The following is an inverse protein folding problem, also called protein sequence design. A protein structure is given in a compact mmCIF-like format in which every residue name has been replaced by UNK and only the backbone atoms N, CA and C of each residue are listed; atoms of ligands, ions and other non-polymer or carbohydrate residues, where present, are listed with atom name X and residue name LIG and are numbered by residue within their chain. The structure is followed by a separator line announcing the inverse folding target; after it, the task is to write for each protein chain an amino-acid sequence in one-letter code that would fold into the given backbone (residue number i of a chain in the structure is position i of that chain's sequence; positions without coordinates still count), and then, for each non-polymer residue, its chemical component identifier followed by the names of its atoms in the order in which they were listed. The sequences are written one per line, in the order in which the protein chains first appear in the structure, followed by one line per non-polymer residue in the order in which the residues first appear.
data_IF_365690738131
#
_entry.id   IF_365690738131
#
_cell.length_a   1.000
_cell.length_b   1.000
_cell.length_c   1.000
_cell.angle_alpha   90.00
_cell.angle_beta   90.00
_cell.angle_gamma   90.00
#
_symmetry.space_group_name_H-M   'P 1'
#
loop_
_entity.id
_entity.type
_entity.pdbx_description
1 polymer ?
#
# COMPACT_ATOMS: atom_id res chain seq x y z
N UNK A 1 -1.72 -2.07 -29.88
CA UNK A 1 -1.99 -2.91 -28.33
C UNK A 1 -3.21 -2.26 -27.50
N UNK A 2 -4.36 -2.88 -27.66
CA UNK A 2 -5.50 -2.89 -27.13
C UNK A 2 -5.37 -2.58 -25.69
N UNK A 3 -5.16 -1.33 -25.21
CA UNK A 3 -5.18 -1.44 -23.01
C UNK A 3 -6.98 -1.56 -22.93
N UNK A 4 -7.26 -2.34 -22.66
CA UNK A 4 -8.81 -2.33 -22.20
C UNK A 4 -8.82 -1.31 -20.99
N UNK A 5 -9.13 -0.57 -20.90
CA UNK A 5 -9.53 0.21 -20.10
C UNK A 5 -10.35 -0.09 -18.76
N UNK A 6 -10.60 -0.98 -17.86
CA UNK A 6 -11.56 -1.06 -16.39
C UNK A 6 -11.90 -0.04 -15.72
N UNK A 7 -13.06 0.33 -16.07
CA UNK A 7 -13.39 1.64 -14.90
C UNK A 7 -14.26 0.59 -13.96
N UNK A 8 -14.23 1.16 -12.30
CA UNK A 8 -15.32 0.91 -11.51
C UNK A 8 -15.43 2.23 -10.88
N UNK A 9 -16.62 2.03 -10.09
CA UNK A 9 -17.23 2.96 -9.95
C UNK A 9 -18.41 2.32 -8.47
N UNK A 10 -18.38 3.13 -7.15
CA UNK A 10 -18.39 2.87 -6.28
C UNK A 10 -18.91 4.43 -5.45
N UNK A 11 -19.66 4.11 -4.36
CA UNK A 11 -19.94 5.15 -3.30
C UNK A 11 -19.20 4.89 -2.16
N UNK A 12 -18.30 6.21 -1.93
CA UNK A 12 -17.51 5.98 -0.58
C UNK A 12 -18.43 5.25 0.79
N UNK A 13 -19.71 5.06 1.03
CA UNK A 13 -20.24 5.08 2.15
C UNK A 13 -20.51 3.16 1.64
N UNK A 14 -20.20 2.17 0.44
CA UNK A 14 -19.69 1.02 0.02
C UNK A 14 -18.32 0.73 0.68
N UNK A 15 -17.55 1.27 1.24
CA UNK A 15 -16.18 0.85 1.69
C UNK A 15 -16.66 0.71 3.00
N UNK A 16 -16.06 -0.90 3.25
CA UNK A 16 -16.57 -1.25 4.81
C UNK A 16 -15.32 -1.22 5.93
N UNK A 17 -14.04 -0.96 5.11
CA UNK A 17 -12.72 -1.15 5.76
C UNK A 17 -11.70 -0.18 4.91
N UNK A 18 -10.65 -0.22 5.70
CA UNK A 18 -9.72 0.54 4.79
C UNK A 18 -8.27 -0.01 5.49
N UNK A 19 -7.47 -0.43 4.88
CA UNK A 19 -6.38 -1.44 5.20
C UNK A 19 -4.97 -0.83 4.57
N UNK A 20 -3.76 -0.11 5.83
CA UNK A 20 -3.21 0.63 5.36
C UNK A 20 -1.64 0.02 5.51
N UNK A 21 -0.58 -0.27 4.79
CA UNK A 21 0.48 -1.00 4.83
C UNK A 21 1.61 0.51 4.41
N UNK A 22 2.73 -0.31 5.08
CA UNK A 22 3.86 0.65 4.56
C UNK A 22 5.30 -0.79 3.96
N UNK A 23 5.41 -0.49 3.07
CA UNK A 23 6.20 -1.79 2.41
C UNK A 23 7.79 -1.13 2.32
N UNK A 24 8.88 -2.15 2.72
CA UNK A 24 9.80 -1.60 2.26
C UNK A 24 10.49 -1.70 1.20
N UNK A 25 11.38 -0.97 0.46
CA UNK A 25 12.15 -1.22 -1.14
C UNK A 25 13.31 -1.47 -0.59
N UNK A 26 13.88 -2.90 -1.03
CA UNK A 26 15.15 -3.06 -0.46
C UNK A 26 16.13 -2.87 -2.00
N UNK A 27 16.91 -2.59 -2.05
CA UNK A 27 17.88 -2.29 -2.88
C UNK A 27 19.54 -2.86 -2.34
N UNK A 28 20.52 -2.69 -3.86
CA UNK A 28 22.18 -2.92 -2.97
C UNK A 28 22.62 -1.72 -2.50
N UNK A 29 22.94 -1.29 -1.34
CA UNK A 29 23.89 -0.10 -0.77
C UNK A 29 25.44 -0.68 -1.14
N UNK A 30 26.68 0.44 -1.39
CA UNK A 30 27.67 0.18 -1.02
C UNK A 30 28.06 1.39 -0.05
N UNK A 31 28.92 0.19 1.13
CA UNK A 31 29.29 0.61 2.72
C UNK A 31 31.30 0.66 2.59
N UNK A 32 31.54 1.18 3.50
CA UNK A 32 32.69 0.15 3.79
C UNK A 32 32.86 -0.05 5.44
N UNK A 33 33.39 -1.30 5.02
CA UNK A 33 34.10 -1.55 6.48
C UNK A 33 34.94 -0.99 7.50
N UNK A 34 35.15 -1.40 9.14
CA UNK A 34 35.85 -0.85 9.64
C UNK A 34 37.56 -0.66 8.95
N UNK A 35 37.79 -1.16 7.59
CA UNK A 35 38.95 -1.72 7.04
C UNK A 35 39.37 -0.68 6.00
N UNK A 36 38.52 0.36 5.49
CA UNK A 36 37.89 0.69 4.56
C UNK A 36 37.82 -0.06 3.41
N UNK A 37 37.27 -1.60 3.38
CA UNK A 37 36.94 -2.02 1.86
C UNK A 37 35.61 -1.66 1.42
N UNK A 38 35.47 -1.75 0.66
CA UNK A 38 34.13 -1.73 0.11
C UNK A 38 33.04 -2.99 0.06
N UNK A 39 31.81 -2.81 0.99
CA UNK A 39 31.20 -3.72 0.84
C UNK A 39 29.95 -3.71 0.46
N UNK A 40 29.23 -4.54 -0.31
CA UNK A 40 27.97 -4.71 -1.06
C UNK A 40 26.82 -5.03 0.55
N UNK A 41 26.13 -4.59 0.71
CA UNK A 41 24.80 -4.95 1.57
C UNK A 41 23.59 -4.41 0.96
N UNK A 42 22.40 -5.49 1.20
CA UNK A 42 21.10 -5.07 0.95
C UNK A 42 20.48 -4.18 2.24
N UNK A 43 20.20 -3.35 1.84
CA UNK A 43 19.10 -2.42 2.64
C UNK A 43 18.13 -1.72 2.49
N UNK A 44 17.37 -1.44 3.40
CA UNK A 44 15.78 -0.37 3.12
C UNK A 44 16.43 0.78 2.19
N UNK A 45 15.92 1.13 1.07
CA UNK A 45 16.18 2.43 0.32
C UNK A 45 14.61 3.33 0.72
N UNK A 46 14.04 2.54 0.69
CA UNK A 46 12.63 3.55 0.44
C UNK A 46 11.53 2.89 1.27
N UNK A 47 10.21 3.34 0.91
CA UNK A 47 9.64 2.68 1.24
C UNK A 47 8.10 2.99 0.15
N UNK A 48 7.00 1.38 -0.21
CA UNK A 48 6.12 1.82 -0.90
C UNK A 48 4.87 2.19 0.18
N UNK A 49 3.42 3.10 0.42
CA UNK A 49 2.64 3.18 0.47
C UNK A 49 1.61 2.79 -0.12
N UNK A 50 0.21 1.94 0.94
CA UNK A 50 -0.52 0.88 0.25
C UNK A 50 -1.68 1.56 1.20
N UNK A 51 -2.53 1.87 0.33
CA UNK A 51 -4.52 1.90 0.73
C UNK A 51 -5.51 0.78 0.03
N UNK A 52 -5.64 0.04 0.83
CA UNK A 52 -7.03 -1.04 0.59
C UNK A 52 -7.90 -0.47 1.37
N UNK A 53 -9.03 -0.47 -0.21
CA UNK A 53 -10.28 -0.25 0.20
C UNK A 53 -11.39 -1.52 -0.06
N UNK A 54 -11.59 -2.18 1.09
CA UNK A 54 -12.49 -3.01 1.18
C UNK A 54 -13.93 -2.91 0.76
N UNK A 55 -14.67 -3.46 -0.07
CA UNK A 55 -16.36 -3.22 -0.39
C UNK A 55 -16.75 -4.77 -0.78
N UNK A 56 -16.92 -5.34 0.97
CA UNK A 56 -17.07 -6.77 0.48
C UNK A 56 -18.86 -6.91 0.28
N UNK A 57 -19.89 -6.13 -0.36
CA UNK A 57 -20.71 -6.73 -0.83
C UNK A 57 -20.38 -6.66 -2.11
N UNK A 58 -19.70 -6.61 -2.67
CA UNK A 58 -18.72 -6.90 -4.05
C UNK A 58 -17.96 -7.64 -4.54
N UNK A 59 -17.38 -8.52 -3.08
CA UNK A 59 -16.39 -9.44 -2.84
C UNK A 59 -14.90 -8.74 -3.23
N UNK A 60 -14.91 -7.24 -2.95
CA UNK A 60 -13.40 -6.88 -3.76
C UNK A 60 -12.84 -6.35 -2.46
N UNK A 61 -11.31 -5.97 -3.58
CA UNK A 61 -10.51 -5.56 -2.65
C UNK A 61 -9.83 -4.41 -4.01
N UNK A 62 -9.88 -2.63 -3.54
CA UNK A 62 -9.55 -1.70 -4.36
C UNK A 62 -8.05 -1.31 -3.82
N UNK A 63 -7.01 -1.74 -4.19
CA UNK A 63 -5.50 -1.91 -3.73
C UNK A 63 -4.73 -0.56 -4.72
N UNK A 64 -4.62 0.40 -3.66
CA UNK A 64 -4.26 1.52 -4.45
C UNK A 64 -2.17 1.85 -3.78
N UNK A 65 -1.29 2.35 -4.56
CA UNK A 65 -0.28 1.94 -4.03
C UNK A 65 0.50 3.45 -4.60
N UNK A 66 1.24 4.25 -3.69
CA UNK A 66 2.16 5.59 -4.10
C UNK A 66 2.89 5.53 -5.28
N UNK A 67 3.77 4.28 -5.88
CA UNK A 67 4.37 4.17 -6.54
C UNK A 67 3.07 3.91 -7.81
N UNK A 68 2.28 3.36 -8.10
CA UNK A 68 1.37 3.17 -9.36
C UNK A 68 0.56 4.37 -9.54
N UNK A 69 -0.16 4.83 -8.70
CA UNK A 69 -1.12 6.02 -8.76
C UNK A 69 -0.65 7.00 -9.40
N UNK A 70 -1.41 7.71 -10.94
CA UNK A 70 -0.75 8.31 -11.73
C UNK A 70 -1.47 9.50 -11.72
N UNK A 71 -1.26 10.53 -10.38
CA UNK A 71 -2.08 11.73 -9.67
C UNK A 71 -2.14 12.75 -10.99
N UNK A 72 -1.02 13.16 -12.35
CA UNK A 72 -1.41 14.13 -13.62
C UNK A 72 -2.84 12.96 -14.26
N UNK A 73 -3.00 12.05 -14.13
CA UNK A 73 -4.09 11.62 -15.10
C UNK A 73 -5.44 10.59 -14.15
N UNK A 74 -5.40 10.94 -13.04
CA UNK A 74 -6.21 10.11 -12.14
C UNK A 74 -7.53 11.71 -11.42
N UNK A 75 -8.23 11.01 -10.54
CA UNK A 75 -9.81 11.98 -10.57
C UNK A 75 -8.81 13.34 -9.24
N UNK A 76 -9.45 14.48 -9.96
CA UNK A 76 -9.12 15.85 -9.27
C UNK A 76 -9.89 15.51 -7.81
N UNK A 77 -8.62 15.66 -6.67
CA UNK A 77 -9.47 15.59 -5.55
C UNK A 77 -9.66 16.46 -4.98
N UNK A 78 -9.02 17.74 -5.25
CA UNK A 78 -9.52 19.24 -5.04
C UNK A 78 -9.53 20.54 -6.00
N UNK A 79 -10.47 21.66 -5.45
CA UNK A 79 -10.97 22.42 -6.46
C UNK A 79 -9.34 23.47 -6.91
N UNK A 80 -8.11 22.96 -6.33
CA UNK A 80 -7.34 23.95 -6.37
C UNK A 80 -6.18 23.02 -6.94
N UNK A 81 -6.28 21.93 -7.88
CA UNK A 81 -5.16 21.59 -8.09
C UNK A 81 -4.39 21.77 -9.65
N UNK A 82 -5.55 22.62 -10.20
CA UNK A 82 -4.40 22.82 -11.59
C UNK A 82 -3.41 23.84 -11.65
N UNK A 83 -3.51 24.60 -10.27
CA UNK A 83 -2.27 25.62 -10.05
C UNK A 83 -1.18 25.25 -9.34
N UNK A 84 -1.18 24.17 -8.47
CA UNK A 84 -0.25 23.33 -7.58
C UNK A 84 0.59 21.90 -8.47
N UNK A 85 -0.08 21.07 -9.21
CA UNK A 85 0.44 19.93 -9.81
C UNK A 85 1.84 20.27 -10.21
N UNK A 86 2.03 21.18 -11.20
CA UNK A 86 3.40 21.72 -11.73
C UNK A 86 4.30 21.81 -10.93
N UNK A 87 4.85 21.64 -9.43
CA UNK A 87 5.30 21.92 -8.71
C UNK A 87 5.40 21.02 -7.04
N UNK A 88 4.34 20.40 -6.87
CA UNK A 88 3.89 19.11 -6.27
C UNK A 88 5.12 17.80 -6.00
N UNK A 89 5.68 17.11 -5.10
CA UNK A 89 6.18 15.84 -5.77
C UNK A 89 5.28 14.42 -5.50
N UNK A 90 5.32 13.46 -6.34
CA UNK A 90 4.58 12.53 -5.92
C UNK A 90 3.94 12.33 -4.57
N UNK A 91 5.40 11.97 -3.40
CA UNK A 91 4.88 11.99 -2.25
C UNK A 91 3.96 13.08 -1.44
N UNK A 92 3.78 14.51 -2.18
CA UNK A 92 3.18 15.41 -1.54
C UNK A 92 1.47 15.23 -1.93
N UNK A 93 1.56 14.43 -2.96
CA UNK A 93 0.47 14.18 -3.90
C UNK A 93 -0.28 13.09 -2.80
N UNK A 94 0.63 12.39 -2.80
CA UNK A 94 0.30 10.82 -1.96
C UNK A 94 -0.32 11.74 -0.94
N UNK A 95 0.26 12.19 -0.39
CA UNK A 95 -0.32 12.87 1.47
C UNK A 95 -1.58 13.32 1.44
N UNK A 96 -2.20 14.35 0.11
CA UNK A 96 -3.12 14.94 -0.20
C UNK A 96 -4.65 14.01 -0.46
N UNK A 97 -3.95 12.84 -0.96
CA UNK A 97 -4.94 12.00 -1.32
C UNK A 97 -5.32 10.81 -0.09
N UNK A 98 -4.29 10.56 0.46
CA UNK A 98 -4.40 9.81 1.64
C UNK A 98 -4.96 10.49 2.81
N UNK A 99 -4.84 11.95 2.97
CA UNK A 99 -5.86 12.89 3.87
C UNK A 99 -7.11 13.47 3.27
N UNK A 100 -7.25 13.17 1.71
CA UNK A 100 -8.56 12.95 1.68
C UNK A 100 -9.44 12.01 2.02
N UNK A 101 -8.92 10.78 1.51
CA UNK A 101 -9.91 9.84 2.02
C UNK A 101 -10.21 9.15 3.54
N UNK A 102 -8.65 9.57 4.25
CA UNK A 102 -9.30 9.70 5.92
C UNK A 102 -10.38 10.82 6.25
N UNK A 103 -10.41 12.04 5.41
CA UNK A 103 -12.18 12.60 5.61
C UNK A 103 -13.35 11.67 5.35
N UNK A 104 -13.20 11.48 4.22
CA UNK A 104 -14.10 10.76 3.11
C UNK A 104 -15.07 9.45 3.76
N UNK A 105 -13.71 9.10 4.83
CA UNK A 105 -13.40 7.52 4.98
C UNK A 105 -13.95 7.54 7.16
N UNK A 106 -13.68 8.75 7.24
CA UNK A 106 -13.80 9.07 8.77
C UNK A 106 -14.63 7.86 9.94
N UNK A 107 -15.44 7.46 9.01
CA UNK A 107 -16.49 6.62 10.01
C UNK A 107 -16.42 5.35 9.91
N UNK A 108 -15.41 4.87 8.96
CA UNK A 108 -14.92 3.38 8.68
C UNK A 108 -13.73 2.92 9.34
N UNK A 109 -13.98 1.98 9.47
CA UNK A 109 -12.70 0.52 10.13
C UNK A 109 -11.58 0.96 9.49
N UNK A 110 -10.24 1.65 10.52
CA UNK A 110 -9.00 1.94 10.07
C UNK A 110 -7.97 0.64 10.36
N UNK A 111 -7.48 -0.14 9.39
CA UNK A 111 -6.37 -1.09 10.05
C UNK A 111 -5.40 -0.51 9.64
N UNK A 112 -4.23 -0.45 10.34
CA UNK A 112 -2.54 0.26 10.23
C UNK A 112 -1.75 -0.96 11.02
N UNK A 113 -2.06 -2.14 11.62
CA UNK A 113 -1.59 -2.34 12.38
C UNK A 113 -0.28 -3.46 11.34
N UNK A 114 -0.16 -3.40 10.26
CA UNK A 114 0.57 -3.72 9.25
C UNK A 114 2.02 -4.56 9.56
N UNK A 115 2.85 -3.44 9.99
CA UNK A 115 4.21 -3.72 10.32
C UNK A 115 3.98 -4.96 11.36
N UNK A 116 3.83 -4.88 12.55
CA UNK A 116 4.06 -6.21 13.58
C UNK A 116 3.68 -7.54 12.85
N UNK A 117 2.46 -7.30 12.03
CA UNK A 117 1.83 -8.42 11.46
C UNK A 117 2.81 -9.26 10.55
N UNK A 118 3.50 -8.24 9.77
CA UNK A 118 4.54 -8.79 8.78
C UNK A 118 5.50 -9.20 9.36
N UNK A 119 6.30 -8.72 10.17
CA UNK A 119 7.25 -9.10 11.37
C UNK A 119 7.12 -10.53 12.03
N UNK A 120 5.55 -11.13 12.59
CA UNK A 120 5.54 -12.30 12.78
C UNK A 120 5.15 -13.10 11.61
N UNK A 121 4.82 -12.71 10.39
CA UNK A 121 4.83 -13.68 9.05
C UNK A 121 5.76 -13.88 8.44
N UNK A 122 7.12 -13.70 8.93
CA UNK A 122 8.50 -14.20 8.88
C UNK A 122 8.61 -15.34 9.26
N UNK A 123 7.91 -15.50 10.23
CA UNK A 123 8.40 -17.38 11.19
C UNK A 123 7.42 -18.17 10.26
N UNK A 124 6.86 -17.70 8.80
CA UNK A 124 5.93 -18.65 8.13
C UNK A 124 6.31 -19.04 6.83
N UNK A 125 7.51 -18.31 6.62
CA UNK A 125 7.95 -17.52 4.97
C UNK A 125 7.57 -18.96 4.31
N UNK A 126 7.52 -20.20 4.41
CA UNK A 126 7.37 -21.34 3.73
C UNK A 126 5.60 -21.69 3.20
N UNK A 127 4.84 -20.75 3.93
CA UNK A 127 3.81 -20.90 3.80
C UNK A 127 3.04 -19.53 2.27
N UNK A 128 4.40 -18.32 2.63
CA UNK A 128 3.55 -17.31 1.35
C UNK A 128 3.85 -17.42 0.18
N UNK A 129 4.60 -18.10 0.06
CA UNK A 129 4.65 -18.25 -2.02
C UNK A 129 3.25 -18.77 -2.49
N UNK A 130 2.59 -19.39 -2.05
CA UNK A 130 0.88 -19.70 -2.34
C UNK A 130 0.14 -18.79 -2.29
N UNK A 131 0.56 -17.27 -2.01
CA UNK A 131 -0.60 -16.54 -2.04
C UNK A 131 0.06 -15.32 -2.79
N UNK A 132 -0.20 -14.93 -3.85
CA UNK A 132 -0.38 -13.75 -5.15
C UNK A 132 -0.36 -12.26 -4.67
N UNK A 133 0.71 -11.82 -4.10
CA UNK A 133 0.48 -10.28 -3.82
C UNK A 133 -0.20 -9.33 -4.64
N UNK A 134 -0.78 -9.38 -5.38
CA UNK A 134 -0.66 -8.31 -6.40
C UNK A 134 -0.45 -7.18 -6.59
N UNK A 135 0.64 -6.97 -6.44
CA UNK A 135 1.56 -6.05 -6.45
C UNK A 135 2.67 -6.14 -7.31
N UNK A 136 2.72 -5.14 -8.22
CA UNK A 136 3.92 -5.09 -8.92
C UNK A 136 5.38 -3.71 -8.70
N UNK A 137 5.66 -3.86 -7.69
CA UNK A 137 6.62 -3.15 -7.51
C UNK A 137 7.78 -3.15 -7.99
N UNK A 138 8.65 -2.39 -8.64
CA UNK A 138 9.90 -2.13 -9.25
C UNK A 138 10.98 -2.67 -7.69
N UNK A 139 11.22 -3.69 -8.16
CA UNK A 139 12.76 -3.85 -6.74
C UNK A 139 13.95 -4.84 -7.62
N UNK A 140 14.59 -4.98 -6.40
CA UNK A 140 16.34 -5.95 -7.27
C UNK A 140 16.02 -7.38 -6.71
N UNK A 141 14.68 -7.60 -5.82
CA UNK A 141 14.32 -8.91 -5.49
C UNK A 141 12.96 -8.93 -5.01
N UNK A 142 12.75 -10.02 -4.85
CA UNK A 142 11.49 -10.20 -4.25
C UNK A 142 11.46 -10.50 -2.82
N UNK A 143 9.97 -10.32 -2.15
CA UNK A 143 10.28 -10.09 -0.63
C UNK A 143 8.86 -10.45 -0.34
N UNK A 144 8.64 -11.12 1.30
CA UNK A 144 7.40 -11.76 1.72
C UNK A 144 6.78 -10.92 2.02
N UNK A 145 7.33 -9.32 2.07
CA UNK A 145 6.51 -8.84 2.64
C UNK A 145 5.59 -8.25 2.06
N UNK A 146 5.21 -8.37 0.46
CA UNK A 146 3.98 -7.82 -0.33
C UNK A 146 3.42 -9.19 -0.08
N UNK A 147 3.41 -10.39 -0.25
CA UNK A 147 2.44 -11.64 0.45
C UNK A 147 1.86 -11.65 1.65
N UNK A 148 2.63 -10.88 2.71
CA UNK A 148 2.35 -10.61 3.90
C UNK A 148 1.53 -9.69 4.07
N UNK A 149 1.23 -8.62 3.82
CA UNK A 149 0.68 -7.52 2.91
C UNK A 149 -0.90 -7.83 2.59
N UNK A 150 -1.01 -8.73 1.48
CA UNK A 150 -1.86 -9.52 0.60
C UNK A 150 -2.40 -10.46 1.75
N UNK A 151 -1.86 -11.25 2.50
CA UNK A 151 -2.40 -11.88 3.48
C UNK A 151 -3.11 -11.22 4.78
N UNK A 152 -2.55 -10.16 4.86
CA UNK A 152 -3.11 -9.30 6.48
C UNK A 152 -4.74 -8.56 5.62
N UNK A 153 -4.40 -7.98 4.57
CA UNK A 153 -5.86 -7.20 4.06
C UNK A 153 -6.58 -8.22 3.14
N UNK A 154 -6.41 -9.67 3.27
CA UNK A 154 -7.67 -10.65 3.15
C UNK A 154 -7.89 -11.56 3.95
N UNK A 155 -7.10 -11.43 5.69
CA UNK A 155 -7.87 -11.59 6.82
C UNK A 155 -8.99 -10.49 7.04
N UNK A 156 -8.22 -9.61 7.20
CA UNK A 156 -9.40 -8.43 7.58
C UNK A 156 -10.98 -8.56 6.79
N UNK A 157 -10.45 -8.33 5.35
CA UNK A 157 -11.59 -8.92 4.46
C UNK A 157 -12.72 -10.02 4.65
N UNK A 158 -12.13 -11.00 4.81
CA UNK A 158 -12.91 -12.60 5.45
C UNK A 158 -13.48 -12.59 6.47
N UNK A 159 -13.05 -11.17 7.17
CA UNK A 159 -13.06 -11.12 9.25
C UNK A 159 -14.54 -10.66 8.63
N UNK A 160 -15.50 -11.18 9.79
CA UNK A 160 -16.53 -11.03 9.74
C UNK A 160 -17.10 -9.64 10.87
N UNK A 161 -15.86 -9.55 11.65
CA UNK A 161 -16.04 -8.74 12.96
C UNK A 161 -15.33 -7.53 12.57
N UNK A 162 -15.66 -5.93 12.57
CA UNK A 162 -14.56 -5.22 13.31
C UNK A 162 -13.79 -5.43 13.94
N UNK A 163 -12.88 -4.11 14.25
CA UNK A 163 -11.56 -4.30 15.16
C UNK A 163 -12.77 -3.90 16.56
N UNK A 164 -11.69 -4.40 17.95
CA UNK A 164 -12.61 -3.83 18.71
C UNK A 164 -11.72 -2.97 19.40
N UNK A 165 -12.01 -1.55 19.56
CA UNK A 165 -11.29 -0.28 19.62
C UNK A 165 -11.02 -1.04 20.94
N UNK A 166 -9.29 -0.58 21.10
CA UNK A 166 -8.33 -1.26 22.45
C UNK A 166 -8.34 0.61 23.04
N UNK A 167 -9.01 0.29 24.07
CA UNK A 167 -9.03 2.28 24.88
C UNK A 167 -7.65 2.15 25.39
#
# INVERSE_FOLDING_TARGET
MTILLLTITFDWSEVTAVVEGILPIFGKCVDMDARRHQVRKISILDYAQIIDLHLKKQDLIIRICDRHYHFQAGITFFDHQQSRERQTSNRDNWNHFASYLKQQLAAVPLWSDFAPFAETTADFYELLPMVNPHLDLLRIEDTYWDTAFQLYSALIFLEKTPPTATL
#
